data_IF_396863391855
#
_entry.id   IF_396863391855
#
_cell.length_a   1.000
_cell.length_b   1.000
_cell.length_c   1.000
_cell.angle_alpha   90.00
_cell.angle_beta   90.00
_cell.angle_gamma   90.00
#
_symmetry.space_group_name_H-M   'P 1'
#
loop_
_entity.id
_entity.type
_entity.pdbx_description
1 polymer ?
#
# COMPACT_ATOMS: atom_id res chain seq x y z
N UNK A 1 -16.30 13.37 2.56
CA UNK A 1 -15.69 12.86 3.69
C UNK A 1 -14.14 12.58 3.52
N UNK A 2 -13.29 12.92 4.39
CA UNK A 2 -11.61 13.21 4.84
C UNK A 2 -11.14 12.29 5.48
N UNK A 3 -9.94 12.24 5.53
CA UNK A 3 -9.46 11.22 6.01
C UNK A 3 -9.18 11.98 7.46
N UNK A 4 -8.95 13.24 7.91
CA UNK A 4 -9.29 13.73 9.01
C UNK A 4 -10.17 13.35 10.14
N UNK A 5 -11.49 13.21 9.36
CA UNK A 5 -12.76 13.26 10.05
C UNK A 5 -13.06 11.24 10.67
N UNK A 6 -12.49 11.03 9.33
CA UNK A 6 -12.15 8.80 9.41
C UNK A 6 -11.24 8.93 10.93
N UNK A 7 -9.86 9.07 10.25
CA UNK A 7 -8.43 8.86 11.32
C UNK A 7 -9.14 9.50 12.72
N UNK A 8 -9.63 10.50 12.90
CA UNK A 8 -9.95 11.51 14.33
C UNK A 8 -10.39 10.35 15.17
N UNK A 9 -11.07 9.24 15.55
CA UNK A 9 -11.02 8.49 16.42
C UNK A 9 -9.99 7.34 16.97
N UNK A 10 -9.15 7.27 15.88
CA UNK A 10 -7.53 6.48 16.17
C UNK A 10 -6.64 7.43 16.92
N UNK A 11 -6.50 8.31 15.76
CA UNK A 11 -5.50 9.14 16.35
C UNK A 11 -5.50 9.92 17.29
N UNK A 12 -6.59 10.29 17.91
CA UNK A 12 -6.94 11.10 19.33
C UNK A 12 -6.99 10.43 20.36
N UNK A 13 -6.60 8.47 20.03
CA UNK A 13 -6.26 8.09 21.35
C UNK A 13 -5.47 7.75 22.21
N UNK A 14 -5.31 6.97 22.60
CA UNK A 14 -3.56 6.92 24.16
C UNK A 14 -2.94 6.13 23.12
N UNK A 15 -3.49 5.22 22.35
CA UNK A 15 -3.17 4.25 21.59
C UNK A 15 -1.75 4.73 20.72
N UNK A 16 -2.30 5.61 19.60
CA UNK A 16 -2.09 6.51 18.73
C UNK A 16 -0.84 7.15 19.29
N UNK A 17 -0.79 7.94 20.58
CA UNK A 17 -0.46 9.33 21.44
C UNK A 17 0.91 8.08 21.67
N UNK A 18 0.67 6.89 22.04
CA UNK A 18 1.79 6.06 22.68
C UNK A 18 2.86 5.34 21.36
N UNK A 19 2.27 5.37 19.95
CA UNK A 19 2.89 5.07 18.89
C UNK A 19 3.50 5.75 18.38
N UNK A 20 3.21 7.18 18.04
CA UNK A 20 4.01 8.35 17.85
C UNK A 20 4.72 8.64 19.31
N UNK A 21 4.52 8.77 20.01
CA UNK A 21 5.91 8.85 20.56
C UNK A 21 7.07 8.06 20.91
N UNK A 22 6.75 6.35 20.66
CA UNK A 22 7.81 5.29 19.97
C UNK A 22 8.51 5.65 18.61
N UNK A 23 7.25 5.93 17.61
CA UNK A 23 7.84 6.25 16.08
C UNK A 23 9.12 7.71 16.54
N UNK A 24 8.68 8.48 16.79
CA UNK A 24 9.37 9.93 17.60
C UNK A 24 10.73 9.79 18.22
N UNK A 25 11.00 8.89 18.91
CA UNK A 25 12.06 8.22 19.37
C UNK A 25 12.84 7.51 18.27
N UNK A 26 12.53 6.81 17.73
CA UNK A 26 13.33 5.79 17.01
C UNK A 26 13.78 7.11 15.65
N UNK A 27 13.11 8.01 15.21
CA UNK A 27 13.68 8.94 13.78
C UNK A 27 14.53 9.86 14.92
N UNK A 28 14.29 10.00 15.96
CA UNK A 28 15.17 10.51 17.11
C UNK A 28 17.17 10.24 17.30
N UNK A 29 16.84 9.01 17.55
CA UNK A 29 17.68 8.23 18.15
C UNK A 29 18.48 7.18 16.59
N UNK A 30 17.98 6.68 15.88
CA UNK A 30 18.00 5.67 14.88
C UNK A 30 17.80 6.92 13.37
N UNK A 31 18.64 5.92 12.10
CA UNK A 31 17.90 6.22 10.81
C UNK A 31 17.14 5.31 11.00
N UNK A 32 15.69 6.28 10.12
CA UNK A 32 14.71 5.39 10.18
C UNK A 32 13.97 5.94 8.46
N UNK A 33 13.21 4.85 7.68
CA UNK A 33 12.26 5.12 6.88
C UNK A 33 11.08 4.94 6.05
N UNK A 34 10.17 5.70 6.09
CA UNK A 34 10.90 6.89 4.90
C UNK A 34 11.27 7.95 5.62
N UNK A 35 11.48 9.01 4.93
CA UNK A 35 11.43 10.60 5.56
C UNK A 35 10.29 10.52 6.37
N UNK A 36 10.16 11.15 7.68
CA UNK A 36 9.14 11.63 8.61
C UNK A 36 7.93 12.14 8.28
N UNK A 37 8.68 13.22 6.61
CA UNK A 37 7.17 14.11 6.22
C UNK A 37 6.60 12.87 4.91
N UNK A 38 6.55 11.49 5.02
CA UNK A 38 6.45 10.95 3.81
C UNK A 38 5.94 9.52 4.65
N UNK A 39 5.30 9.53 6.26
CA UNK A 39 5.18 8.65 6.70
C UNK A 39 3.74 8.31 6.03
N UNK A 40 2.76 9.24 5.90
CA UNK A 40 1.03 9.37 5.63
C UNK A 40 1.58 9.44 4.22
N UNK A 41 2.01 9.23 3.53
CA UNK A 41 1.91 10.01 1.83
C UNK A 41 0.87 9.47 0.95
N UNK A 42 0.70 8.17 1.41
CA UNK A 42 -0.38 7.24 1.21
C UNK A 42 -1.57 7.76 1.04
N UNK A 43 -1.96 8.23 2.10
CA UNK A 43 -3.43 8.97 2.92
C UNK A 43 -3.19 10.53 2.15
N UNK A 44 -2.51 11.10 1.86
CA UNK A 44 -2.07 12.55 1.62
C UNK A 44 -2.28 12.75 -0.19
N UNK A 45 -1.54 11.30 -0.28
CA UNK A 45 -1.88 11.27 -1.90
C UNK A 45 -2.94 10.68 -2.79
N UNK A 46 -4.21 9.78 -1.65
CA UNK A 46 -5.04 9.18 -2.30
C UNK A 46 -6.16 9.88 -1.48
N UNK A 47 -6.42 11.02 -1.33
CA UNK A 47 -8.23 11.37 -0.45
C UNK A 47 -8.75 10.17 -0.67
N UNK A 48 -9.35 10.37 1.07
CA UNK A 48 -10.35 9.45 1.16
C UNK A 48 -11.73 9.03 0.29
N UNK A 49 -12.45 9.82 -0.21
CA UNK A 49 -13.13 10.10 -1.00
C UNK A 49 -12.99 9.63 -2.39
N UNK A 50 -11.62 9.62 -3.37
CA UNK A 50 -10.94 8.93 -4.20
C UNK A 50 -10.35 7.63 -4.14
N UNK A 51 -10.77 6.97 -2.91
CA UNK A 51 -9.98 5.43 -2.64
C UNK A 51 -10.76 5.07 -3.87
N UNK A 52 -10.03 4.23 -4.99
CA UNK A 52 -10.79 3.04 -5.67
C UNK A 52 -9.99 1.96 -5.52
N UNK A 53 -9.05 1.86 -5.35
CA UNK A 53 -7.78 0.37 -4.84
C UNK A 53 -7.25 0.66 -3.85
N UNK A 54 -7.16 -0.66 -2.92
CA UNK A 54 -5.86 -0.21 -1.84
C UNK A 54 -5.00 -2.08 -2.41
N UNK A 55 -3.83 -1.51 -2.48
CA UNK A 55 -2.72 -2.18 -2.43
C UNK A 55 -2.05 -1.69 -1.06
N UNK A 56 -1.94 -3.77 -0.52
CA UNK A 56 -1.60 -3.77 0.74
C UNK A 56 0.34 -3.96 0.93
N UNK A 57 1.42 -3.59 1.46
CA UNK A 57 2.66 -4.18 1.88
C UNK A 57 2.87 -4.15 2.60
N UNK A 58 4.33 -5.20 2.93
CA UNK A 58 4.08 -5.53 4.58
C UNK A 58 4.72 -4.61 5.32
N UNK A 59 6.37 -3.85 4.83
CA UNK A 59 6.90 -2.68 5.51
C UNK A 59 7.62 -1.63 4.67
N UNK A 60 7.89 -0.56 4.97
CA UNK A 60 9.11 0.04 3.97
C UNK A 60 10.24 -0.45 3.46
N UNK A 61 10.64 0.15 2.39
CA UNK A 61 12.17 -0.08 1.99
C UNK A 61 12.93 -0.25 2.88
N UNK A 62 13.85 -0.68 3.18
CA UNK A 62 14.69 -0.33 4.59
C UNK A 62 16.67 0.34 4.01
N UNK A 63 16.95 0.82 2.90
CA UNK A 63 18.14 0.91 2.35
C UNK A 63 17.58 2.54 1.84
N UNK A 64 19.17 3.51 1.72
CA UNK A 64 18.93 4.46 1.52
C UNK A 64 18.37 5.11 0.23
N UNK A 65 17.48 6.35 0.24
CA UNK A 65 16.91 6.77 -0.52
C UNK A 65 15.68 6.11 -1.52
N UNK A 66 15.20 4.68 -1.09
CA UNK A 66 14.41 3.58 -1.29
C UNK A 66 12.73 4.26 -1.25
N UNK A 67 12.41 4.08 -0.01
CA UNK A 67 11.42 3.77 0.59
C UNK A 67 10.81 5.48 0.87
N UNK A 68 9.55 6.17 0.00
CA UNK A 68 9.14 7.58 -0.21
C UNK A 68 7.70 7.28 0.42
N UNK A 69 7.25 6.08 1.30
CA UNK A 69 5.72 6.51 1.86
C UNK A 69 4.68 5.58 1.40
N UNK A 70 4.94 5.01 -0.05
CA UNK A 70 4.02 4.09 -0.61
C UNK A 70 4.53 2.58 -0.70
N UNK A 71 3.61 1.98 -0.53
CA UNK A 71 4.17 0.30 -0.63
C UNK A 71 4.43 0.01 -2.00
N UNK A 72 5.56 -0.49 -2.25
CA UNK A 72 6.56 -1.15 -3.78
C UNK A 72 6.67 -0.05 -4.31
N UNK A 73 6.52 1.09 -4.03
CA UNK A 73 7.22 2.47 -4.71
C UNK A 73 8.55 2.76 -4.06
N UNK A 74 9.50 2.90 -5.13
CA UNK A 74 10.82 4.01 -4.61
C UNK A 74 11.24 5.18 -5.37
N UNK A 75 11.93 5.90 -4.61
CA UNK A 75 12.67 7.50 -5.77
C UNK A 75 12.70 7.07 -7.15
N UNK A 76 12.78 7.79 -7.82
CA UNK A 76 13.53 8.13 -9.33
C UNK A 76 14.87 8.03 -9.35
N UNK A 77 15.88 8.08 -7.69
CA UNK A 77 17.47 8.44 -7.91
C UNK A 77 17.47 6.66 -7.86
N UNK A 78 16.62 5.87 -7.44
CA UNK A 78 17.25 4.53 -7.16
C UNK A 78 16.90 3.58 -7.80
N UNK A 79 17.64 2.43 -7.57
CA UNK A 79 17.04 1.43 -8.39
C UNK A 79 16.03 0.35 -8.41
N UNK A 80 15.23 -0.20 -9.12
CA UNK A 80 14.09 -0.66 -8.56
C UNK A 80 14.21 -1.78 -8.14
N UNK A 81 13.72 -2.21 -7.05
CA UNK A 81 14.08 -3.46 -5.88
C UNK A 81 13.30 -5.00 -6.89
N UNK A 82 13.50 -5.80 -6.89
CA UNK A 82 12.76 -7.03 -7.45
C UNK A 82 11.25 -7.19 -7.56
N UNK A 83 10.63 -6.54 -6.54
CA UNK A 83 9.09 -7.06 -6.01
C UNK A 83 8.85 -5.54 -7.42
N UNK A 84 9.10 -4.86 -7.12
CA UNK A 84 9.16 -3.85 -8.34
C UNK A 84 9.06 -3.93 -9.52
N UNK A 85 10.09 -4.31 -10.09
CA UNK A 85 10.28 -5.24 -11.43
C UNK A 85 9.37 -6.11 -11.67
N UNK A 86 9.46 -7.11 -10.97
CA UNK A 86 8.45 -7.96 -11.17
C UNK A 86 6.83 -7.50 -11.37
N UNK A 87 6.35 -6.67 -10.69
CA UNK A 87 4.75 -5.88 -10.41
C UNK A 87 5.23 -5.07 -11.82
N UNK A 88 6.42 -4.61 -12.56
CA UNK A 88 6.23 -3.96 -13.99
C UNK A 88 6.61 -5.30 -15.11
N UNK A 89 6.73 -6.08 -14.84
CA UNK A 89 6.98 -7.38 -15.79
C UNK A 89 5.18 -7.65 -15.90
N UNK A 90 4.42 -8.09 -14.47
CA UNK A 90 3.61 -8.22 -14.85
C UNK A 90 2.35 -7.51 -15.80
N UNK A 91 2.38 -5.89 -15.20
CA UNK A 91 2.11 -4.72 -15.87
C UNK A 91 2.13 -4.64 -17.44
N UNK A 92 3.35 -5.55 -18.18
CA UNK A 92 3.54 -5.62 -19.34
C UNK A 92 3.10 -6.60 -19.79
N UNK A 93 2.92 -7.96 -19.45
CA UNK A 93 2.29 -8.87 -19.79
C UNK A 93 0.58 -8.67 -19.53
N UNK A 94 0.27 -8.14 -18.45
CA UNK A 94 -0.96 -7.76 -18.82
C UNK A 94 -1.82 -6.90 -19.82
N UNK A 95 -0.97 -5.81 -19.84
CA UNK A 95 -1.64 -4.61 -20.65
C UNK A 95 -0.98 -4.16 -21.52
N UNK A 96 0.36 -4.62 -22.04
CA UNK A 96 1.39 -4.14 -22.90
C UNK A 96 1.62 -2.97 -22.23
N UNK A 97 1.85 -2.57 -21.36
CA UNK A 97 2.34 -1.42 -20.72
C UNK A 97 4.06 -1.57 -20.32
N UNK A 98 4.53 -0.52 -21.18
CA UNK A 98 6.24 -0.13 -20.50
C UNK A 98 6.51 0.77 -19.60
N UNK A 99 6.00 0.77 -18.50
CA UNK A 99 6.47 1.33 -17.23
C UNK A 99 7.71 1.74 -16.61
N UNK A 100 8.52 2.84 -16.82
CA UNK A 100 9.95 3.19 -16.54
C UNK A 100 9.69 4.14 -15.24
N UNK A 101 8.54 4.69 -14.45
CA UNK A 101 8.45 5.31 -13.82
C UNK A 101 8.59 4.73 -12.51
N UNK A 102 9.40 4.77 -11.84
CA UNK A 102 9.75 3.39 -10.45
C UNK A 102 9.07 3.99 -9.16
N UNK A 103 8.32 5.48 -9.37
CA UNK A 103 7.61 6.12 -8.29
C UNK A 103 6.27 5.97 -8.77
N UNK A 104 5.41 5.91 -8.10
CA UNK A 104 4.39 4.93 -7.86
C UNK A 104 2.89 6.59 -7.96
N UNK A 105 3.03 7.31 -7.10
CA UNK A 105 2.83 8.33 -6.65
C UNK A 105 1.71 8.83 -7.79
N UNK A 106 1.88 8.55 -8.99
CA UNK A 106 0.52 8.77 -10.31
C UNK A 106 -0.41 7.49 -9.95
N UNK A 107 0.32 6.33 -9.91
CA UNK A 107 -1.17 5.32 -8.97
C UNK A 107 -2.07 6.11 -8.19
N UNK A 108 -0.98 6.19 -7.27
CA UNK A 108 -1.70 7.41 -5.83
C UNK A 108 -2.92 8.21 -5.94
N UNK A 109 -2.66 9.03 -6.91
CA UNK A 109 -3.22 10.52 -7.59
C UNK A 109 -4.29 9.65 -8.11
N UNK A 110 -4.63 8.55 -8.82
CA UNK A 110 -5.47 8.09 -9.80
C UNK A 110 -6.85 7.64 -8.14
N UNK A 111 -6.38 7.46 -6.80
CA UNK A 111 -7.61 6.88 -6.05
C UNK A 111 -6.71 5.08 -5.75
N UNK A 112 -5.52 4.89 -6.07
CA UNK A 112 -4.71 4.06 -5.95
C UNK A 112 -4.08 3.84 -4.66
N UNK A 113 -4.76 3.67 -2.84
CA UNK A 113 -4.09 3.64 -1.87
C UNK A 113 -2.92 2.35 -1.87
N UNK A 114 -1.79 3.37 -2.08
CA UNK A 114 -0.20 2.32 -1.55
C UNK A 114 0.02 2.01 0.20
N UNK A 115 -0.85 1.59 0.51
CA UNK A 115 -1.03 1.13 1.87
C UNK A 115 0.20 0.06 2.53
N UNK A 116 1.60 0.29 3.04
CA UNK A 116 2.10 -0.88 4.12
C UNK A 116 1.34 -0.82 5.68
N UNK A 117 1.32 -2.02 6.01
CA UNK A 117 1.35 -2.49 7.56
C UNK A 117 1.54 -2.25 8.40
N UNK A 118 2.93 -1.83 8.10
CA UNK A 118 4.10 -0.84 9.26
C UNK A 118 4.26 0.53 8.03
N UNK A 119 4.26 1.42 8.79
CA UNK A 119 4.52 2.63 7.94
C UNK A 119 6.03 3.49 8.46
N UNK A 120 6.64 2.46 9.18
CA UNK A 120 8.33 3.01 9.09
C UNK A 120 8.86 1.74 9.36
N UNK A 121 10.12 1.47 9.28
CA UNK A 121 11.41 0.70 9.41
C UNK A 121 13.00 1.43 9.74
N UNK A 122 13.76 0.78 10.44
CA UNK A 122 14.82 1.22 10.80
C UNK A 122 15.76 0.78 9.81
N UNK A 123 16.40 1.91 9.57
CA UNK A 123 17.46 1.37 7.99
C UNK A 123 18.59 0.06 8.25
N UNK A 124 18.40 -0.29 7.25
CA UNK A 124 18.88 -1.44 6.96
C UNK A 124 18.55 -3.12 7.97
N UNK A 125 17.17 -2.76 8.19
CA UNK A 125 16.88 -3.90 9.08
C UNK A 125 15.44 -3.91 9.24
N UNK A 126 15.20 -4.90 8.02
CA UNK A 126 13.86 -5.14 7.69
C UNK A 126 12.57 -5.74 8.95
N UNK A 127 11.84 -5.10 8.89
CA UNK A 127 10.73 -5.61 9.83
C UNK A 127 10.94 -5.12 10.94
N UNK A 128 11.82 -4.11 11.51
CA UNK A 128 12.07 -3.84 12.79
C UNK A 128 11.18 -2.81 13.34
N UNK A 129 10.18 -2.48 13.01
CA UNK A 129 9.11 -1.72 13.61
C UNK A 129 8.18 -2.02 13.46
N UNK A 130 8.23 -3.66 13.44
CA UNK A 130 6.70 -4.47 13.08
C UNK A 130 5.96 -4.22 14.71
N UNK A 131 6.45 -4.42 15.32
CA UNK A 131 5.61 -4.39 16.98
C UNK A 131 5.88 -3.18 18.07
N UNK A 132 5.76 -1.89 16.96
CA UNK A 132 5.82 -0.78 17.08
C UNK A 132 4.64 -0.69 17.27
N UNK A 133 3.51 -1.00 17.18
CA UNK A 133 2.24 -0.86 16.68
C UNK A 133 1.31 -0.21 15.63
N UNK A 134 2.47 0.19 14.70
CA UNK A 134 1.46 0.04 13.17
C UNK A 134 0.09 -0.51 12.21
N UNK A 135 -0.24 -2.08 12.77
CA UNK A 135 -0.39 -2.43 12.34
C UNK A 135 -2.15 -2.25 12.57
N UNK A 136 -2.09 -2.03 14.11
CA UNK A 136 -3.65 -1.78 14.59
C UNK A 136 -3.87 -0.29 13.84
N UNK A 137 -3.56 0.69 13.44
CA UNK A 137 -3.45 1.77 13.11
C UNK A 137 -3.90 1.74 11.47
N UNK A 138 -2.98 0.43 10.29
CA UNK A 138 -3.12 0.41 9.15
C UNK A 138 -4.45 -0.83 9.31
N UNK A 139 -4.35 -1.43 10.18
CA UNK A 139 -6.18 -2.21 9.63
C UNK A 139 -7.15 -1.59 10.35
N UNK A 140 -7.50 -0.35 11.21
CA UNK A 140 -8.58 0.51 10.99
C UNK A 140 -8.30 1.36 9.92
N UNK A 141 -7.03 1.46 9.36
CA UNK A 141 -7.51 1.84 7.82
C UNK A 141 -8.08 1.20 6.84
N UNK A 142 -7.75 -0.12 6.74
CA UNK A 142 -8.70 -0.76 6.31
C UNK A 142 -10.21 -1.30 6.39
N UNK A 143 -10.34 -1.40 7.94
CA UNK A 143 -11.76 -1.69 8.34
C UNK A 143 -12.57 0.16 8.09
N UNK A 144 -12.00 1.24 7.88
CA UNK A 144 -12.95 2.66 7.76
C UNK A 144 -13.15 2.60 6.20
N UNK A 145 -12.35 2.20 5.64
CA UNK A 145 -12.75 1.95 4.09
C UNK A 145 -13.78 0.93 3.78
N UNK A 146 -13.25 -0.32 4.51
CA UNK A 146 -14.68 -1.33 4.37
C UNK A 146 -15.86 -1.35 5.05
N UNK A 147 -15.56 -0.29 5.46
CA UNK A 147 -17.18 0.44 6.36
C UNK A 147 -18.28 1.30 5.54
N UNK A 148 -17.23 2.26 5.34
CA UNK A 148 -17.85 3.80 5.07
C UNK A 148 -17.71 3.71 3.15
N UNK A 149 -17.21 2.75 2.85
CA UNK A 149 -17.06 2.93 1.53
C UNK A 149 -17.96 1.58 0.04
N UNK A 150 -18.16 1.51 -0.68
CA UNK A 150 -18.12 0.04 -1.54
C UNK A 150 -17.95 0.39 -2.85
N UNK A 151 -17.39 -0.99 -3.46
CA UNK A 151 -17.18 -1.37 -5.06
C UNK A 151 -15.61 -1.10 -4.65
N UNK A 152 -15.23 -0.99 -3.63
CA UNK A 152 -13.48 -0.79 -3.91
C UNK A 152 -12.98 -2.06 -3.88
N UNK A 153 -11.88 -1.63 -4.85
CA UNK A 153 -10.89 -3.41 -5.20
C UNK A 153 -9.70 -3.55 -4.07
N UNK A 154 -9.85 -4.29 -3.64
CA UNK A 154 -8.38 -4.72 -2.28
C UNK A 154 -7.54 -5.79 -3.21
N UNK A 155 -6.13 -5.72 -3.25
CA UNK A 155 -5.46 -6.45 -3.97
C UNK A 155 -4.56 -7.11 -2.63
N UNK A 156 -4.60 -7.96 -2.41
CA UNK A 156 -3.58 -9.17 -1.38
C UNK A 156 -3.03 -9.78 -2.04
N UNK A 157 -1.55 -9.17 -2.29
CA UNK A 157 -0.53 -10.24 -2.40
C UNK A 157 0.63 -10.82 -1.52
N UNK A 158 0.61 -12.01 -1.58
CA UNK A 158 0.99 -12.86 -0.68
C UNK A 158 0.05 -13.28 0.65
N UNK A 159 0.43 -14.34 1.36
CA UNK A 159 -0.15 -14.52 2.89
C UNK A 159 -0.36 -13.35 3.31
N UNK A 160 0.74 -12.42 3.83
CA UNK A 160 0.48 -11.46 4.84
C UNK A 160 -0.60 -10.50 4.51
N UNK A 161 -0.42 -10.01 3.30
CA UNK A 161 -1.89 -9.04 2.94
C UNK A 161 -3.06 -9.75 2.69
N UNK A 162 -2.91 -11.30 2.38
CA UNK A 162 -4.22 -12.02 2.52
C UNK A 162 -5.56 -12.55 3.27
N UNK A 163 -4.11 -11.92 5.06
CA UNK A 163 -4.60 -11.89 6.34
C UNK A 163 -5.82 -10.76 6.56
N UNK A 164 -5.57 -9.78 6.03
CA UNK A 164 -6.40 -8.67 6.12
C UNK A 164 -7.30 -8.60 5.11
N UNK A 165 -7.70 -9.78 4.55
CA UNK A 165 -9.18 -10.06 3.99
C UNK A 165 -10.38 -10.21 5.24
N UNK A 166 -10.30 -10.84 6.10
CA UNK A 166 -11.01 -10.79 7.46
C UNK A 166 -11.35 -9.36 8.59
N UNK A 167 -10.76 -8.22 7.46
CA UNK A 167 -10.89 -6.70 7.48
C UNK A 167 -11.40 -6.53 6.58
N UNK A 168 -12.41 -6.85 5.64
CA UNK A 168 -12.88 -6.42 4.43
C UNK A 168 -14.71 -7.48 3.82
N UNK A 169 -15.36 -6.14 4.36
CA UNK A 169 -16.65 -7.00 3.86
C UNK A 169 -16.80 -7.15 1.91
N UNK A 170 -16.78 -8.87 1.56
CA UNK A 170 -16.92 -9.08 0.43
C UNK A 170 -18.18 -9.05 0.09
N UNK A 171 -19.28 -8.60 0.59
CA UNK A 171 -20.35 -8.02 -0.02
C UNK A 171 -20.44 -6.76 -0.45
N UNK A 172 -19.49 -5.91 -0.49
CA UNK A 172 -19.34 -4.40 -0.88
C UNK A 172 -18.30 -4.37 -1.58
N UNK A 173 -17.34 -5.42 -1.60
CA UNK A 173 -15.87 -4.93 -1.90
C UNK A 173 -14.98 -6.33 -2.93
N UNK A 174 -14.30 -5.96 -3.64
CA UNK A 174 -14.00 -7.24 -4.24
C UNK A 174 -12.71 -7.14 -3.90
N UNK A 175 -12.21 -8.62 -3.99
CA UNK A 175 -10.69 -8.89 -3.03
C UNK A 175 -10.00 -9.52 -4.70
N UNK A 176 -8.97 -9.17 -4.86
CA UNK A 176 -8.20 -9.82 -6.01
C UNK A 176 -6.61 -10.24 -5.10
N UNK A 177 -6.80 -11.44 -5.22
CA UNK A 177 -5.44 -12.55 -4.33
C UNK A 177 -4.64 -12.90 -5.35
N UNK A 178 -3.45 -13.09 -5.17
CA UNK A 178 -2.25 -14.01 -5.56
C UNK A 178 -1.23 -14.04 -4.90
N UNK A 179 -0.13 -15.06 -5.46
CA UNK A 179 1.37 -15.38 -4.43
C UNK A 179 2.05 -13.50 -4.37
N UNK A 180 2.80 -13.16 -3.74
CA UNK A 180 3.57 -12.07 -3.78
C UNK A 180 4.30 -12.12 -4.88
N UNK A 181 5.02 -10.67 -5.47
CA UNK A 181 5.60 -10.36 -6.62
C UNK A 181 7.19 -10.53 -6.08
N UNK A 182 7.49 -11.45 -4.88
CA UNK A 182 8.75 -11.51 -4.67
C UNK A 182 9.77 -12.49 -5.50
N UNK A 183 10.86 -12.76 -5.63
CA UNK A 183 11.30 -13.47 -6.65
C UNK A 183 10.97 -15.02 -6.13
N UNK A 184 10.87 -15.31 -4.74
CA UNK A 184 10.29 -16.68 -3.86
C UNK A 184 9.19 -16.71 -4.54
N UNK A 185 7.98 -16.34 -4.95
CA UNK A 185 6.83 -16.40 -5.24
C UNK A 185 6.48 -16.29 -6.50
N UNK A 186 7.13 -15.64 -7.02
CA UNK A 186 6.20 -14.64 -8.31
C UNK A 186 5.59 -15.91 -9.54
N UNK A 187 6.85 -16.80 -9.83
CA UNK A 187 6.19 -17.87 -10.31
C UNK A 187 5.22 -19.33 -9.68
N UNK A 188 4.79 -18.49 -8.82
CA UNK A 188 3.76 -19.67 -7.84
C UNK A 188 2.51 -19.15 -8.05
N UNK A 189 2.50 -18.24 -9.23
CA UNK A 189 1.19 -17.85 -9.04
C UNK A 189 0.86 -15.76 -9.09
N UNK A 190 1.88 -14.98 -9.01
CA UNK A 190 2.01 -13.43 -9.27
C UNK A 190 1.55 -13.39 -10.83
N UNK A 191 2.89 -14.30 -11.06
CA UNK A 191 2.79 -14.10 -12.82
C UNK A 191 1.61 -14.81 -13.18
N UNK A 192 0.96 -14.01 -14.32
CA UNK A 192 -0.08 -14.25 -14.82
C UNK A 192 -1.17 -14.08 -14.06
N UNK A 193 -0.97 -13.57 -13.60
CA UNK A 193 -2.37 -13.26 -12.11
C UNK A 193 -3.59 -12.21 -13.09
N UNK A 194 -2.75 -11.45 -13.18
CA UNK A 194 -3.50 -10.62 -14.13
C UNK A 194 -4.19 -9.54 -13.06
N UNK A 195 -3.55 -8.64 -12.57
CA UNK A 195 -4.23 -7.93 -11.67
C UNK A 195 -5.13 -6.47 -12.03
N UNK A 196 -3.71 -5.55 -13.00
CA UNK A 196 -4.14 -4.90 -13.53
C UNK A 196 -5.34 -4.36 -14.40
N UNK A 197 -5.46 -5.37 -15.46
CA UNK A 197 -6.72 -5.59 -15.82
C UNK A 197 -8.22 -5.98 -15.25
N UNK A 198 -7.69 -6.69 -14.43
CA UNK A 198 -8.75 -7.22 -13.81
C UNK A 198 -9.73 -6.30 -13.11
N UNK A 199 -8.13 -5.09 -11.85
CA UNK A 199 -8.63 -3.97 -11.64
C UNK A 199 -9.75 -2.97 -12.66
N UNK A 200 -9.16 -2.77 -13.68
CA UNK A 200 -9.79 -1.73 -14.26
C UNK A 200 -11.28 -2.32 -14.66
N UNK A 201 -11.14 -3.69 -15.37
CA UNK A 201 -12.53 -4.73 -15.36
C UNK A 201 -13.81 -4.33 -14.70
N UNK A 202 -13.30 -4.47 -13.27
CA UNK A 202 -14.16 -4.43 -12.23
C UNK A 202 -14.40 -2.60 -11.70
N UNK A 203 -13.54 -1.59 -12.29
CA UNK A 203 -13.54 -0.70 -11.92
C UNK A 203 -15.16 0.13 -13.07
N UNK A 204 -15.21 -0.66 -14.27
CA UNK A 204 -16.06 -0.46 -15.58
C UNK A 204 -17.29 -0.81 -15.16
N UNK A 205 -17.36 -2.09 -14.60
CA UNK A 205 -18.74 -3.16 -13.89
C UNK A 205 -19.29 -2.16 -13.62
N UNK A 206 -18.70 -1.10 -12.07
CA UNK A 206 -18.90 -0.75 -11.35
C UNK A 206 -19.45 1.16 -11.85
N UNK A 207 -18.85 1.46 -13.16
CA UNK A 207 -19.50 2.84 -13.56
C UNK A 207 -18.39 3.94 -13.07
N UNK A 208 -16.92 3.60 -12.73
CA UNK A 208 -15.96 3.94 -12.39
C UNK A 208 -15.05 4.20 -12.92
N UNK A 209 -14.18 5.10 -13.40
CA UNK A 209 -12.51 5.22 -14.11
C UNK A 209 -11.88 4.08 -13.96
N UNK A 210 -11.31 3.73 -14.91
CA UNK A 210 -10.46 2.93 -14.59
C UNK A 210 -8.78 3.49 -14.74
N UNK A 211 -7.95 2.82 -13.88
CA UNK A 211 -6.97 3.48 -13.47
C UNK A 211 -5.91 3.35 -15.07
N UNK A 212 -5.29 4.15 -15.01
CA UNK A 212 -4.03 4.93 -16.41
C UNK A 212 -2.51 4.22 -15.68
N UNK A 213 -2.31 2.99 -15.90
CA UNK A 213 -0.95 2.04 -15.08
C UNK A 213 0.19 2.48 -15.77
N UNK A 214 0.10 3.26 -16.66
CA UNK A 214 1.62 3.48 -17.31
C UNK A 214 2.10 4.72 -17.10
#
# INVERSE_FOLDING_TARGET
>A
MTWSEVLAPIKNSEYFETLWKKVNEQYKTQKCFPPKNQIFRALELTPFEDVEVVIIGQDPYHNDGQANGLCFSVSESVTAPPSLKNIFTELKDDLNINRTKKELDDWGQQGVLLLNATLTVQAHQPNSHKDLGWEKFTDYVIRQISEKKENVVFVLWGAFAQKKAALIDTTKHHILASAHPSPFSVYRGFYGSKPFSKINEYLKIKGKKPIVWG
#
